data_IF_115844025205
#
_entry.id   IF_115844025205
#
_cell.length_a   1.000
_cell.length_b   1.000
_cell.length_c   1.000
_cell.angle_alpha   90.00
_cell.angle_beta   90.00
_cell.angle_gamma   90.00
#
_symmetry.space_group_name_H-M   'P 1'
#
loop_
_entity.id
_entity.type
_entity.pdbx_description
1 polymer ?
#
# COMPACT_ATOMS: atom_id res chain seq x y z
N UNK A 1 10.51 2.67 -14.24
CA UNK A 1 9.01 3.31 -14.87
C UNK A 1 8.48 4.72 -15.11
N UNK A 2 9.50 5.17 -14.66
CA UNK A 2 8.71 6.90 -14.82
C UNK A 2 8.84 7.09 -16.74
N UNK A 3 7.78 8.40 -16.03
CA UNK A 3 6.92 8.45 -17.73
C UNK A 3 5.94 7.94 -18.21
N UNK A 4 5.05 7.03 -17.28
CA UNK A 4 3.83 6.63 -17.77
C UNK A 4 2.23 7.05 -16.38
N UNK A 5 1.12 7.28 -17.41
CA UNK A 5 0.51 7.78 -16.32
C UNK A 5 0.20 7.12 -15.38
N UNK A 6 0.45 5.68 -15.18
CA UNK A 6 -0.08 4.69 -14.33
C UNK A 6 0.49 5.30 -13.09
N UNK A 7 1.39 6.55 -12.93
CA UNK A 7 1.95 7.00 -11.82
C UNK A 7 1.07 7.39 -11.21
N UNK A 8 -0.05 8.85 -11.50
CA UNK A 8 -0.92 9.28 -10.92
C UNK A 8 -2.08 8.67 -10.50
N UNK A 9 -1.85 7.84 -10.99
CA UNK A 9 -3.22 6.37 -10.74
C UNK A 9 -3.19 5.67 -9.57
N UNK A 10 -1.66 5.22 -9.68
CA UNK A 10 -1.06 4.70 -8.17
C UNK A 10 -0.97 5.80 -6.96
N UNK A 11 -0.30 6.42 -7.19
CA UNK A 11 -0.85 7.56 -6.51
C UNK A 11 -2.15 8.22 -5.63
N UNK A 12 -3.62 8.74 -6.48
CA UNK A 12 -4.72 8.32 -6.38
C UNK A 12 -4.87 7.71 -4.86
N UNK A 13 -5.10 6.06 -5.50
CA UNK A 13 -5.06 5.20 -4.83
C UNK A 13 -4.58 4.85 -4.04
N UNK A 14 -3.27 4.67 -3.74
CA UNK A 14 -2.67 5.37 -2.36
C UNK A 14 -3.01 6.22 -0.89
N UNK A 15 -3.67 7.59 -1.84
CA UNK A 15 -4.29 8.50 -0.88
C UNK A 15 -5.67 8.31 -0.73
N UNK A 16 -6.27 7.69 -1.07
CA UNK A 16 -7.70 6.96 -1.06
C UNK A 16 -7.29 5.57 -0.23
N UNK A 17 -6.63 5.27 0.02
CA UNK A 17 -6.11 3.76 0.37
C UNK A 17 -5.87 4.21 2.08
N UNK A 18 -5.08 4.97 2.29
CA UNK A 18 -4.12 5.47 3.42
C UNK A 18 -5.56 6.35 4.24
N UNK A 19 -6.33 7.01 3.67
CA UNK A 19 -8.11 7.73 4.22
C UNK A 19 -8.48 6.92 4.64
N UNK A 20 -8.71 5.74 4.08
CA UNK A 20 -10.04 4.78 4.24
C UNK A 20 -9.10 4.11 5.68
N UNK A 21 -7.65 3.28 5.26
CA UNK A 21 -7.31 3.19 6.63
C UNK A 21 -7.06 3.96 7.90
N UNK A 22 -6.83 5.07 7.87
CA UNK A 22 -7.09 5.92 9.02
C UNK A 22 -8.60 6.03 9.38
N UNK A 23 -9.31 6.58 8.89
CA UNK A 23 -10.74 6.64 8.99
C UNK A 23 -11.38 5.10 9.71
N UNK A 24 -10.86 3.61 9.17
CA UNK A 24 -11.41 2.74 10.03
C UNK A 24 -10.48 2.48 11.51
N UNK A 25 -9.45 2.94 11.77
CA UNK A 25 -8.40 3.00 12.87
C UNK A 25 -9.04 4.09 14.39
N UNK A 26 -9.48 5.05 13.58
CA UNK A 26 -10.29 5.65 14.36
C UNK A 26 -11.52 4.78 14.61
N UNK A 27 -12.28 4.47 14.02
CA UNK A 27 -13.45 3.93 14.07
C UNK A 27 -13.31 2.74 14.98
N UNK A 28 -12.22 1.81 14.75
CA UNK A 28 -12.07 0.46 15.49
C UNK A 28 -11.71 1.00 17.13
N UNK A 29 -10.82 1.88 17.43
CA UNK A 29 -10.37 2.77 18.15
C UNK A 29 -12.01 3.25 19.69
N UNK A 30 -13.07 3.66 18.55
CA UNK A 30 -13.98 4.02 18.95
C UNK A 30 -14.89 2.67 19.54
N UNK A 31 -15.41 2.07 18.25
CA UNK A 31 -16.37 0.64 18.68
C UNK A 31 -15.57 -0.41 18.47
N UNK A 32 -15.12 -1.15 19.34
CA UNK A 32 -14.26 -2.30 20.27
C UNK A 32 -15.72 -3.09 19.42
N UNK A 33 -15.25 -3.21 18.07
CA UNK A 33 -16.13 -4.45 16.91
C UNK A 33 -15.00 -4.94 16.47
N UNK A 34 -14.74 -6.29 16.85
CA UNK A 34 -13.93 -7.66 16.29
C UNK A 34 -13.80 -7.21 14.95
N UNK A 35 -15.09 -7.02 14.31
CA UNK A 35 -14.75 -7.10 12.59
C UNK A 35 -13.86 -6.12 11.86
N UNK A 36 -13.97 -4.94 12.34
CA UNK A 36 -13.30 -3.49 11.86
C UNK A 36 -12.10 -4.21 12.00
N UNK A 37 -10.74 -5.16 12.51
CA UNK A 37 -9.77 -5.40 12.61
C UNK A 37 -9.28 -6.27 11.36
N UNK A 38 -10.55 -6.96 10.34
CA UNK A 38 -10.02 -7.14 9.49
C UNK A 38 -9.79 -6.39 8.46
N UNK A 39 -10.99 -5.55 8.21
CA UNK A 39 -10.46 -4.04 7.47
C UNK A 39 -9.57 -3.77 7.50
N UNK A 40 -8.75 -3.18 8.69
CA UNK A 40 -7.26 -2.69 9.07
C UNK A 40 -6.58 -3.62 8.17
N UNK A 41 -6.36 -4.79 8.65
CA UNK A 41 -5.18 -5.31 7.46
C UNK A 41 -5.52 -5.62 6.02
N UNK A 42 -6.75 -5.97 6.12
CA UNK A 42 -7.18 -5.25 4.24
C UNK A 42 -6.32 -3.77 3.28
N UNK A 43 -6.85 -2.92 4.21
CA UNK A 43 -6.51 -1.67 4.30
C UNK A 43 -5.35 -1.36 4.27
N UNK A 44 -4.49 -2.23 5.33
CA UNK A 44 -2.88 -1.81 5.21
C UNK A 44 -1.63 -2.67 4.07
N UNK A 45 -2.93 -3.93 3.74
CA UNK A 45 -2.10 -4.19 2.79
C UNK A 45 -1.99 -3.35 1.46
N UNK A 46 -3.70 -3.21 0.99
CA UNK A 46 -3.86 -2.17 0.13
C UNK A 46 -2.45 -1.46 -0.14
N UNK A 47 -2.41 -0.57 1.11
CA UNK A 47 -1.12 0.75 1.01
C UNK A 47 -0.46 0.38 0.90
N UNK A 48 0.34 -0.83 1.21
CA UNK A 48 1.89 -1.41 0.76
C UNK A 48 1.80 -2.13 -0.25
N UNK A 49 0.91 -2.47 -1.03
CA UNK A 49 0.61 -2.84 -2.67
C UNK A 49 0.77 -1.37 -3.18
N UNK A 50 -0.34 -0.68 -3.38
CA UNK A 50 -0.19 1.04 -3.95
C UNK A 50 1.24 1.76 -4.16
N UNK A 51 2.18 1.08 -2.74
CA UNK A 51 3.01 2.27 -2.11
C UNK A 51 4.69 1.31 -2.97
N UNK A 52 4.78 0.00 -2.63
CA UNK A 52 5.53 -0.28 -3.13
C UNK A 52 5.51 -0.72 -4.97
N UNK A 53 4.40 -1.30 -5.60
CA UNK A 53 4.27 -1.30 -6.84
C UNK A 53 4.35 0.37 -7.42
N UNK A 54 3.76 1.53 -6.77
CA UNK A 54 3.63 2.86 -7.65
C UNK A 54 5.23 3.66 -7.56
N UNK A 55 6.44 3.55 -6.11
CA UNK A 55 7.27 4.01 -5.81
C UNK A 55 8.14 3.30 -6.39
N UNK A 56 8.54 1.73 -6.10
CA UNK A 56 9.61 0.70 -6.44
C UNK A 56 9.26 0.02 -8.48
N UNK A 57 10.41 0.62 -8.97
CA UNK A 57 12.07 0.44 -8.35
C UNK A 57 12.11 1.80 -8.45
N UNK A 58 13.21 2.34 -7.23
CA UNK A 58 14.22 3.70 -7.47
C UNK A 58 15.80 3.72 -7.24
N UNK A 59 15.97 4.66 -7.74
CA UNK A 59 17.56 4.66 -8.34
C UNK A 59 18.35 4.61 -7.12
N UNK A 60 18.02 5.60 -5.83
CA UNK A 60 18.45 5.58 -4.32
C UNK A 60 18.14 4.69 -3.90
N UNK A 61 17.41 3.16 -3.99
CA UNK A 61 17.25 2.44 -2.95
C UNK A 61 18.71 2.00 -2.13
N UNK A 62 18.65 0.85 -1.17
CA UNK A 62 19.93 0.51 -0.76
C UNK A 62 19.47 -1.16 -0.87
N UNK A 63 20.11 -1.08 -2.02
CA UNK A 63 20.40 -3.30 -2.47
C UNK A 63 20.16 -2.78 -4.08
N UNK A 64 20.21 -4.10 -4.72
CA UNK A 64 19.75 -4.60 -6.47
C UNK A 64 18.44 -4.17 -6.55
N UNK A 65 18.30 -3.30 -7.64
CA UNK A 65 16.87 -3.79 -8.25
C UNK A 65 16.03 -5.15 -8.26
N UNK A 66 16.77 -5.88 -8.19
CA UNK A 66 16.09 -7.16 -8.18
C UNK A 66 15.05 -7.47 -6.64
N UNK A 67 15.84 -6.65 -5.69
CA UNK A 67 14.91 -6.86 -4.35
C UNK A 67 13.85 -6.21 -4.19
N UNK A 68 13.82 -5.01 -4.86
CA UNK A 68 13.05 -4.12 -5.11
C UNK A 68 11.75 -4.53 -6.24
N UNK A 69 11.96 -5.66 -6.71
CA UNK A 69 10.90 -6.04 -7.57
C UNK A 69 10.29 -7.64 -6.70
N UNK A 70 11.38 -8.30 -5.56
CA UNK A 70 10.79 -8.90 -5.02
C UNK A 70 9.69 -8.70 -4.04
N UNK A 71 10.22 -7.25 -3.39
CA UNK A 71 9.46 -6.75 -2.48
C UNK A 71 7.88 -6.05 -3.20
N UNK A 72 8.15 -5.79 -4.18
CA UNK A 72 6.68 -5.38 -4.84
C UNK A 72 6.07 -6.61 -5.35
N UNK A 73 6.40 -7.61 -6.15
CA UNK A 73 5.46 -9.12 -6.25
C UNK A 73 5.40 -9.43 -5.11
N UNK A 74 6.24 -9.31 -4.04
CA UNK A 74 6.03 -10.54 -2.55
C UNK A 74 4.49 -9.72 -2.46
N UNK A 75 4.36 -8.42 -1.82
CA UNK A 75 3.47 -7.81 -1.31
C UNK A 75 2.52 -8.22 -2.47
N UNK A 76 2.05 -8.08 -3.39
CA UNK A 76 1.12 -8.49 -4.25
C UNK A 76 0.75 -9.88 -4.71
N UNK A 77 1.24 -10.22 -3.98
CA UNK A 77 0.78 -12.36 -4.02
C UNK A 77 0.39 -12.02 -2.60
N UNK A 78 0.56 -11.31 -1.33
CA UNK A 78 0.05 -11.49 -0.08
C UNK A 78 -1.30 -10.19 -0.22
N UNK A 79 -1.51 -9.77 -0.85
CA UNK A 79 -2.66 -8.92 -0.87
C UNK A 79 -3.63 -9.79 -1.73
#
# INVERSE_FOLDING_TARGET
MFNTSIHWTTFFYLLIDTVIVLFTLYQSKKKKRSGLNRFLYLGLLFVAYNFTGGFLPIDNFPGPIILQYIITYGVAIIL
#
